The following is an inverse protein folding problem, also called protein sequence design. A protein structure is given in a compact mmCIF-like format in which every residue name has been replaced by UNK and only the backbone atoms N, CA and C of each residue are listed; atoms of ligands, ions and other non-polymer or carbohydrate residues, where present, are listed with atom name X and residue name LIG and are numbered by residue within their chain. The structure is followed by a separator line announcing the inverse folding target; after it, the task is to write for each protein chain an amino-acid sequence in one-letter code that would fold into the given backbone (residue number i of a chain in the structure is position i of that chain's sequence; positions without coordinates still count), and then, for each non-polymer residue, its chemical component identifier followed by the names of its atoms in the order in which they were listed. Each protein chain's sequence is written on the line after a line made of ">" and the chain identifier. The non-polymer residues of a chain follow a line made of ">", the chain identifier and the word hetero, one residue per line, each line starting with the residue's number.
data_IF_244405457310
#
_entry.id   IF_244405457310
#
_cell.length_a   1.000
_cell.length_b   1.000
_cell.length_c   1.000
_cell.angle_alpha   90.00
_cell.angle_beta   90.00
_cell.angle_gamma   90.00
#
_symmetry.space_group_name_H-M   'P 1'
#
loop_
_entity.id
_entity.type
_entity.pdbx_description
1 polymer ?
#
# COMPACT_ATOMS: atom_id res chain seq x y z
N UNK A 1 21.03 9.56 -5.54
CA UNK A 1 21.55 8.84 -4.35
C UNK A 1 22.97 7.71 -4.39
N UNK A 2 22.29 6.70 -4.96
CA UNK A 2 23.07 5.50 -5.26
C UNK A 2 24.23 6.26 -6.02
N UNK A 3 24.52 7.00 -7.04
CA UNK A 3 25.28 7.30 -7.63
C UNK A 3 27.03 7.86 -6.81
N UNK A 4 26.02 9.04 -5.84
CA UNK A 4 26.80 9.89 -4.79
C UNK A 4 27.57 9.10 -4.04
N UNK A 5 26.63 8.15 -3.11
CA UNK A 5 27.02 7.24 -2.57
C UNK A 5 28.60 6.27 -2.83
N UNK A 6 28.32 5.54 -4.38
CA UNK A 6 29.42 4.79 -4.84
C UNK A 6 30.59 5.71 -4.49
N UNK A 7 30.28 6.89 -5.54
CA UNK A 7 31.78 7.63 -5.87
C UNK A 7 32.33 8.08 -4.50
N UNK A 8 31.34 8.13 -3.28
CA UNK A 8 32.27 8.96 -1.90
C UNK A 8 33.63 7.29 -1.08
N UNK A 9 32.70 6.52 -1.39
CA UNK A 9 32.69 5.17 -0.62
C UNK A 9 34.31 4.60 -1.44
N UNK A 10 34.26 5.03 -2.71
CA UNK A 10 35.43 4.02 -3.74
C UNK A 10 35.33 2.51 -3.35
N UNK A 11 34.40 1.93 -3.20
CA UNK A 11 34.69 0.73 -2.92
C UNK A 11 33.29 0.27 -3.73
N UNK A 12 32.72 -1.05 -3.81
CA UNK A 12 31.68 -1.52 -3.84
C UNK A 12 30.93 -1.81 -2.92
N UNK A 13 29.45 -1.51 -2.34
CA UNK A 13 29.22 -1.74 -1.07
C UNK A 13 28.13 -2.25 -1.46
N UNK A 14 27.54 -3.70 -0.47
CA UNK A 14 25.98 -4.11 -1.00
C UNK A 14 25.13 -3.48 0.17
N UNK A 15 24.77 -2.27 -0.95
CA UNK A 15 23.70 -1.18 -0.56
C UNK A 15 22.83 -1.46 -0.91
N UNK A 16 21.66 -1.52 -1.10
CA UNK A 16 19.98 -1.26 -1.82
C UNK A 16 19.57 0.06 -1.49
N UNK A 17 18.88 0.69 -2.39
CA UNK A 17 18.56 1.66 -2.84
C UNK A 17 17.35 1.81 -3.21
N UNK A 18 16.21 2.22 -2.73
CA UNK A 18 14.71 1.97 -3.27
C UNK A 18 14.01 2.74 -2.37
N UNK A 19 12.57 2.61 -2.90
CA UNK A 19 11.72 3.63 -2.21
C UNK A 19 11.61 2.33 -1.42
N UNK A 20 10.12 2.72 -0.56
CA UNK A 20 9.49 2.07 0.16
C UNK A 20 8.71 0.77 -0.28
N UNK A 21 7.71 1.22 -1.15
CA UNK A 21 6.96 0.14 -2.11
C UNK A 21 7.86 -0.41 -2.97
N UNK A 22 9.25 -0.22 -3.35
CA UNK A 22 10.05 -0.99 -4.49
C UNK A 22 10.63 -1.90 -3.47
N UNK A 23 10.88 -1.38 -2.19
CA UNK A 23 11.36 -3.24 -0.85
C UNK A 23 9.90 -3.51 -0.96
N UNK A 24 9.20 -3.34 -0.05
CA UNK A 24 8.10 -4.05 -0.11
C UNK A 24 7.62 -4.85 -1.18
N UNK A 25 7.30 -4.26 -2.74
CA UNK A 25 6.97 -5.32 -3.49
C UNK A 25 8.00 -6.25 -3.68
N UNK A 26 9.16 -6.13 -4.05
CA UNK A 26 10.10 -6.95 -3.84
C UNK A 26 9.80 -8.40 -2.86
N UNK A 27 9.66 -7.98 -1.40
CA UNK A 27 9.11 -8.81 -0.10
C UNK A 27 8.14 -9.93 -0.65
N UNK A 28 6.99 -8.85 -1.25
CA UNK A 28 5.04 -9.53 -1.67
C UNK A 28 5.84 -10.57 -2.86
N UNK A 29 6.59 -10.55 -3.82
CA UNK A 29 6.77 -11.03 -4.61
C UNK A 29 7.37 -12.43 -4.30
N UNK A 30 8.06 -12.29 -3.77
CA UNK A 30 9.22 -13.50 -2.81
C UNK A 30 8.22 -14.30 -2.35
N UNK A 31 6.99 -13.61 -1.56
CA UNK A 31 6.37 -14.13 -0.52
C UNK A 31 5.20 -14.45 -1.02
N UNK A 32 4.46 -14.20 -2.11
CA UNK A 32 3.50 -14.62 -2.88
C UNK A 32 3.17 -14.95 -4.39
N UNK A 33 4.41 -14.80 -4.86
CA UNK A 33 4.94 -14.83 -6.40
C UNK A 33 4.51 -13.97 -7.24
N UNK A 34 3.93 -12.63 -6.71
CA UNK A 34 3.11 -11.21 -7.71
C UNK A 34 4.51 -11.12 -8.21
N UNK A 35 3.74 -10.43 -9.46
CA UNK A 35 4.45 -9.68 -10.90
C UNK A 35 4.37 -8.06 -10.89
N UNK A 36 4.75 -7.61 -11.47
CA UNK A 36 3.92 -6.05 -12.05
C UNK A 36 2.57 -6.84 -12.30
N UNK A 37 2.31 -7.50 -13.77
CA UNK A 37 1.29 -7.72 -13.68
C UNK A 37 0.11 -7.60 -12.68
N UNK A 38 0.52 -7.52 -11.12
CA UNK A 38 -0.24 -7.81 -10.16
C UNK A 38 -0.72 -6.15 -9.88
N UNK A 39 0.04 -5.39 -10.17
CA UNK A 39 -0.02 -3.89 -9.93
C UNK A 39 -1.49 -3.31 -10.54
N UNK A 40 -2.52 -2.93 -9.52
CA UNK A 40 -3.52 -2.27 -10.17
C UNK A 40 -3.34 -0.71 -10.81
N UNK A 41 -4.16 -0.80 -12.07
CA UNK A 41 -3.42 0.28 -12.69
C UNK A 41 -4.47 1.50 -12.12
N UNK A 42 -4.21 2.52 -12.88
CA UNK A 42 -5.26 3.63 -12.51
C UNK A 42 -6.76 3.52 -12.96
N UNK A 43 -6.63 2.99 -14.46
CA UNK A 43 -7.66 3.00 -15.39
C UNK A 43 -8.32 1.57 -14.48
N UNK A 44 -7.93 0.45 -13.79
CA UNK A 44 -8.56 -0.35 -13.49
C UNK A 44 -9.20 0.02 -12.06
N UNK A 45 -8.63 0.80 -11.04
CA UNK A 45 -9.31 1.05 -10.22
C UNK A 45 -10.27 2.14 -10.15
N UNK A 46 -10.42 2.90 -11.08
CA UNK A 46 -11.48 4.07 -11.47
C UNK A 46 -12.29 3.62 -12.39
N UNK A 47 -12.12 2.36 -13.33
CA UNK A 47 -13.57 1.62 -13.59
C UNK A 47 -14.23 0.47 -12.34
N UNK A 48 -13.45 -0.07 -11.09
CA UNK A 48 -14.29 -0.34 -10.41
C UNK A 48 -14.96 0.39 -9.65
N UNK A 49 -14.37 1.67 -9.12
CA UNK A 49 -15.19 2.72 -8.63
C UNK A 49 -16.44 3.11 -9.14
N UNK A 50 -16.67 3.30 -10.42
CA UNK A 50 -17.67 3.73 -11.42
C UNK A 50 -18.60 2.73 -11.42
N UNK A 51 -18.33 1.25 -11.23
CA UNK A 51 -19.34 -0.09 -11.12
C UNK A 51 -19.48 0.36 -9.89
N UNK A 52 -19.07 0.38 -8.79
CA UNK A 52 -19.60 0.43 -7.09
C UNK A 52 -20.57 1.62 -7.19
N UNK A 53 -20.07 2.70 -7.63
CA UNK A 53 -20.48 4.29 -7.42
C UNK A 53 -22.65 4.04 -8.01
N UNK A 54 -22.24 2.97 -9.60
CA UNK A 54 -23.02 2.82 -9.59
C UNK A 54 -24.27 2.09 -9.05
N UNK A 55 -23.68 0.96 -9.09
CA UNK A 55 -24.42 0.12 -8.39
C UNK A 55 -25.00 0.37 -6.58
N UNK A 56 -24.47 1.24 -6.03
CA UNK A 56 -25.05 2.07 -4.68
C UNK A 56 -25.68 3.09 -4.78
N UNK A 57 -25.90 3.17 -6.12
CA UNK A 57 -26.70 4.93 -6.77
C UNK A 57 -26.16 5.76 -5.68
N UNK A 58 -25.00 6.39 -5.65
CA UNK A 58 -24.25 7.22 -5.43
C UNK A 58 -24.55 7.91 -5.82
N UNK A 59 -24.79 9.68 -5.70
CA UNK A 59 -24.89 10.87 -6.34
C UNK A 59 -23.78 11.87 -5.98
N UNK A 60 -23.42 12.30 -7.02
CA UNK A 60 -22.00 13.13 -7.32
C UNK A 60 -22.45 14.35 -8.21
N UNK A 61 -21.50 15.69 -7.87
CA UNK A 61 -21.54 16.49 -8.60
C UNK A 61 -20.53 16.16 -10.01
N UNK A 62 -19.39 16.04 -9.83
CA UNK A 62 -18.25 15.45 -10.67
C UNK A 62 -18.03 14.29 -10.62
N UNK A 63 -17.76 13.30 -11.30
CA UNK A 63 -17.52 12.02 -10.93
C UNK A 63 -15.68 11.67 -10.57
N UNK A 64 -14.66 12.42 -11.56
CA UNK A 64 -13.90 11.90 -11.21
C UNK A 64 -13.10 12.45 -9.95
N UNK A 65 -13.58 13.86 -9.24
CA UNK A 65 -13.25 13.99 -8.68
C UNK A 65 -14.05 13.76 -7.34
N UNK A 66 -15.26 12.63 -6.87
CA UNK A 66 -15.52 12.16 -6.11
C UNK A 66 -15.17 10.81 -6.52
N UNK A 67 -14.32 10.12 -7.22
CA UNK A 67 -13.97 8.83 -7.28
C UNK A 67 -12.68 9.03 -6.46
N UNK A 68 -11.81 10.16 -7.35
CA UNK A 68 -10.55 10.27 -6.49
C UNK A 68 -10.67 10.63 -4.82
N UNK A 69 -11.74 11.77 -4.39
CA UNK A 69 -12.01 11.60 -2.96
C UNK A 69 -12.46 9.92 -2.14
N UNK A 70 -13.03 9.22 -2.72
CA UNK A 70 -13.19 8.07 -2.17
C UNK A 70 -11.83 6.87 -2.39
N UNK A 71 -11.25 7.09 -3.13
CA UNK A 71 -10.04 6.60 -3.54
C UNK A 71 -8.75 7.00 -2.52
N UNK A 72 -9.13 8.57 -2.13
CA UNK A 72 -8.22 9.22 -1.08
C UNK A 72 -8.47 8.42 0.30
N UNK A 73 -9.81 8.34 0.67
CA UNK A 73 -10.27 7.90 2.33
C UNK A 73 -9.82 6.40 2.18
N UNK A 74 -10.31 5.63 1.06
CA UNK A 74 -9.80 4.10 1.12
C UNK A 74 -8.33 4.10 1.15
N UNK A 75 -7.62 4.80 0.60
CA UNK A 75 -5.74 4.83 0.96
C UNK A 75 -5.52 5.69 2.26
N UNK A 76 -6.33 6.64 3.27
CA UNK A 76 -6.14 6.92 4.29
C UNK A 76 -6.95 5.86 5.45
N UNK A 77 -7.51 5.02 5.20
CA UNK A 77 -7.71 4.04 6.01
C UNK A 77 -7.08 2.63 5.99
N UNK A 78 -6.34 2.42 4.75
CA UNK A 78 -5.15 1.52 4.92
C UNK A 78 -3.88 1.80 5.42
N UNK A 79 -3.49 3.26 5.33
CA UNK A 79 -2.45 3.62 5.79
C UNK A 79 -2.20 4.49 7.54
N UNK A 80 -3.66 4.50 8.06
CA UNK A 80 -3.49 5.15 8.93
C UNK A 80 -3.78 3.29 10.29
N UNK A 81 -3.63 2.60 10.02
CA UNK A 81 -4.52 1.24 10.49
C UNK A 81 -5.63 1.20 11.29
N UNK A 82 -6.42 2.27 10.79
CA UNK A 82 -7.78 2.68 11.48
C UNK A 82 -8.98 1.39 11.26
N UNK A 83 -9.54 0.84 11.73
CA UNK A 83 -10.29 -0.31 11.36
C UNK A 83 -11.48 0.66 10.18
N UNK A 84 -11.61 -0.10 9.56
CA UNK A 84 -13.00 0.46 8.88
C UNK A 84 -14.27 0.75 9.62
N UNK A 85 -14.71 -0.14 10.54
CA UNK A 85 -15.91 0.31 11.64
C UNK A 85 -15.73 1.55 12.45
N UNK A 86 -14.43 2.00 12.54
CA UNK A 86 -14.60 3.48 12.99
C UNK A 86 -14.00 4.53 12.39
N UNK A 87 -14.28 4.51 10.74
CA UNK A 87 -13.83 5.63 9.93
C UNK A 87 -15.39 6.18 9.62
N UNK A 88 -15.05 7.73 9.65
CA UNK A 88 -16.41 8.52 9.28
C UNK A 88 -16.08 9.52 7.94
N UNK A 89 -16.45 8.41 6.71
CA UNK A 89 -16.34 9.17 5.22
C UNK A 89 -17.13 10.91 5.22
N UNK A 90 -16.39 11.26 4.82
CA UNK A 90 -16.57 12.63 4.40
C UNK A 90 -17.51 13.08 3.05
N UNK A 91 -17.18 12.02 2.34
CA UNK A 91 -18.12 11.81 0.82
C UNK A 91 -19.48 11.28 1.00
N UNK A 92 -19.48 10.20 1.97
CA UNK A 92 -20.81 9.63 1.75
C UNK A 92 -21.28 8.83 3.13
N UNK A 93 -22.55 8.53 3.14
CA UNK A 93 -23.29 7.86 4.78
C UNK A 93 -22.12 6.62 5.27
N UNK A 94 -21.54 6.43 6.27
CA UNK A 94 -20.54 5.42 6.96
C UNK A 94 -20.56 3.81 6.24
N UNK A 95 -22.49 3.38 6.07
CA UNK A 95 -22.85 2.04 6.06
C UNK A 95 -22.24 2.07 3.88
N UNK A 96 -22.69 3.03 3.80
CA UNK A 96 -22.10 3.43 2.25
C UNK A 96 -20.61 3.13 2.03
N UNK A 97 -20.05 3.77 2.50
CA UNK A 97 -18.24 3.83 2.56
C UNK A 97 -17.89 2.69 2.97
N UNK A 98 -18.30 1.66 3.73
CA UNK A 98 -18.10 0.46 3.93
C UNK A 98 -17.85 -0.76 3.45
N UNK A 99 -19.50 0.00 2.32
CA UNK A 99 -20.03 -1.33 1.28
C UNK A 99 -18.39 -0.85 0.25
N UNK A 100 -18.63 0.18 -0.26
CA UNK A 100 -17.72 0.67 -1.38
C UNK A 100 -16.31 0.00 -1.11
N UNK A 101 -15.79 0.15 0.24
CA UNK A 101 -14.32 -0.23 0.78
C UNK A 101 -14.37 -1.30 0.45
N UNK A 102 -15.60 -2.26 0.98
CA UNK A 102 -15.74 -4.02 1.03
C UNK A 102 -15.71 -4.20 -0.72
N UNK A 103 -16.08 -3.80 -1.49
CA UNK A 103 -16.32 -3.95 -2.63
C UNK A 103 -14.86 -3.46 -3.65
N UNK A 104 -14.29 -2.80 -3.37
CA UNK A 104 -13.00 -2.33 -4.15
C UNK A 104 -11.77 -3.43 -3.46
N UNK A 105 -12.03 -3.68 -2.23
CA UNK A 105 -11.06 -4.81 -1.81
C UNK A 105 -11.61 -6.45 -2.24
N UNK A 106 -13.28 -6.47 -2.61
CA UNK A 106 -13.40 -7.78 -3.32
C UNK A 106 -12.83 -7.78 -4.59
N UNK A 107 -12.74 -6.68 -5.61
CA UNK A 107 -12.59 -6.77 -6.38
C UNK A 107 -10.70 -6.82 -7.02
N UNK A 108 -9.98 -6.16 -5.84
CA UNK A 108 -8.56 -6.30 -5.97
C UNK A 108 -8.27 -7.80 -6.02
N UNK A 109 -8.75 -8.57 -4.90
CA UNK A 109 -8.55 -9.86 -4.58
C UNK A 109 -9.23 -10.88 -5.24
N UNK A 110 -10.24 -10.83 -6.11
CA UNK A 110 -10.78 -11.93 -7.14
C UNK A 110 -10.02 -11.38 -8.51
N UNK A 111 -9.27 -10.47 -8.84
CA UNK A 111 -8.53 -10.18 -9.88
C UNK A 111 -7.08 -10.34 -9.47
N UNK A 112 -6.66 -10.68 -8.53
CA UNK A 112 -5.56 -11.09 -7.52
C UNK A 112 -4.37 -9.47 -8.13
N UNK A 113 -5.36 -8.35 -7.82
CA UNK A 113 -4.00 -7.51 -8.11
C UNK A 113 -3.80 -6.41 -6.23
N UNK A 114 -2.98 -6.11 -6.14
CA UNK A 114 -3.04 -5.33 -5.31
C UNK A 114 -2.45 -3.87 -5.35
N UNK A 115 -3.11 -2.62 -4.79
CA UNK A 115 -2.42 -1.24 -4.90
C UNK A 115 -1.52 -0.88 -4.27
N UNK A 116 -0.99 0.42 -4.15
CA UNK A 116 0.08 0.56 -3.54
C UNK A 116 0.44 0.75 -2.28
N UNK A 117 -1.17 1.13 -1.80
CA UNK A 117 -1.19 0.93 0.16
C UNK A 117 -1.31 -0.64 0.59
N UNK A 118 -1.87 -1.64 -0.67
CA UNK A 118 -1.92 -3.05 -0.10
C UNK A 118 -0.74 -3.41 -0.09
N UNK A 119 0.26 -2.73 -0.34
CA UNK A 119 2.28 -3.28 -0.67
C UNK A 119 2.42 -3.28 0.56
N UNK A 120 1.89 -1.79 1.51
CA UNK A 120 2.38 -1.98 2.68
C UNK A 120 1.21 -2.50 4.16
N UNK A 121 0.16 -2.66 3.40
CA UNK A 121 -0.75 -3.55 4.41
C UNK A 121 -0.30 -4.94 4.63
N UNK A 122 0.11 -5.76 3.36
CA UNK A 122 0.29 -7.14 3.38
C UNK A 122 2.00 -7.33 3.62
N UNK A 123 2.36 -6.29 3.22
CA UNK A 123 4.20 -6.67 4.18
C UNK A 123 4.20 -6.58 5.46
N UNK A 124 3.63 -5.61 6.31
CA UNK A 124 3.05 -5.80 7.96
C UNK A 124 2.48 -6.86 8.34
N UNK A 125 1.26 -7.25 7.29
CA UNK A 125 0.36 -8.46 8.28
C UNK A 125 1.79 -9.48 8.01
N UNK A 126 2.34 -9.82 6.70
CA UNK A 126 3.48 -10.97 6.32
C UNK A 126 4.36 -10.74 7.46
N UNK A 127 5.17 -9.92 8.07
CA UNK A 127 5.90 -9.60 8.72
C UNK A 127 5.22 -10.00 10.74
N UNK A 128 3.94 -10.05 11.16
CA UNK A 128 3.32 -10.16 12.03
C UNK A 128 3.19 -11.92 11.98
N UNK A 129 2.77 -12.09 10.47
CA UNK A 129 1.89 -13.66 10.80
C UNK A 129 2.88 -14.28 10.45
N UNK A 130 4.70 -14.31 9.46
CA UNK A 130 5.47 -14.84 9.57
C UNK A 130 7.26 -14.46 10.25
N UNK A 131 7.23 -14.47 11.27
CA UNK A 131 8.76 -14.79 11.74
C UNK A 131 10.10 -15.21 11.12
N UNK A 132 9.50 -16.11 10.14
CA UNK A 132 10.88 -16.96 9.57
C UNK A 132 11.09 -16.23 8.60
N UNK A 133 9.98 -15.31 7.87
CA UNK A 133 10.52 -14.34 6.59
C UNK A 133 10.63 -13.04 6.99
N UNK A 134 10.44 -12.65 8.34
CA UNK A 134 10.92 -11.34 8.72
C UNK A 134 12.50 -11.39 9.19
N UNK A 135 12.58 -12.74 10.09
CA UNK A 135 14.31 -12.85 10.12
C UNK A 135 15.38 -13.37 8.87
N UNK A 136 14.49 -13.70 7.72
CA UNK A 136 15.56 -13.64 6.36
C UNK A 136 15.65 -11.91 6.10
N UNK A 137 14.61 -11.21 6.13
CA UNK A 137 14.64 -9.79 5.73
C UNK A 137 15.57 -8.80 6.29
N UNK A 138 15.40 -9.50 7.95
CA UNK A 138 16.37 -8.38 9.01
C UNK A 138 17.88 -9.31 8.30
N UNK A 139 18.35 -10.12 8.21
CA UNK A 139 19.53 -10.98 8.04
C UNK A 139 20.02 -10.00 6.67
N UNK A 140 19.26 -10.04 6.06
CA UNK A 140 19.35 -8.87 4.41
C UNK A 140 19.73 -7.80 4.57
N UNK A 141 18.75 -6.82 5.70
CA UNK A 141 18.81 -5.89 5.36
C UNK A 141 18.97 -5.63 7.06
N UNK A 142 20.77 -5.75 7.35
CA UNK A 142 20.96 -5.32 8.91
C UNK A 142 20.67 -4.02 9.52
N UNK A 143 21.03 -2.85 8.48
CA UNK A 143 20.45 -1.23 8.64
C UNK A 143 19.94 -0.50 7.45
N UNK A 144 18.47 -0.31 8.06
CA UNK A 144 17.78 0.64 7.36
C UNK A 144 18.31 2.00 7.58
N UNK A 145 18.36 2.87 6.48
CA UNK A 145 18.52 4.71 6.65
C UNK A 145 17.55 4.88 6.00
N UNK A 146 16.52 5.63 6.75
CA UNK A 146 15.26 6.30 5.84
C UNK A 146 15.81 7.57 5.42
N UNK A 147 15.79 8.25 4.47
CA UNK A 147 15.91 9.68 4.12
C UNK A 147 14.15 9.84 4.51
N UNK A 148 14.64 11.77 4.60
CA UNK A 148 13.07 12.14 4.94
C UNK A 148 12.48 11.55 6.29
N UNK A 149 12.53 11.11 7.05
CA UNK A 149 12.04 10.26 7.77
C UNK A 149 10.71 10.81 8.66
N UNK A 150 10.49 12.17 8.57
CA UNK A 150 9.52 12.74 8.59
C UNK A 150 8.08 12.75 7.82
N UNK A 151 8.61 12.17 6.69
CA UNK A 151 7.44 11.72 5.30
C UNK A 151 6.55 10.83 5.89
N UNK A 152 7.31 10.11 6.58
CA UNK A 152 6.69 8.38 6.49
C UNK A 152 5.09 8.55 6.70
N UNK A 153 4.44 7.46 6.32
CA UNK A 153 3.15 7.48 7.17
C UNK A 153 3.13 6.53 8.20
N UNK A 154 1.90 6.32 9.32
CA UNK A 154 1.96 5.09 10.07
C UNK A 154 1.86 3.74 9.99
N UNK A 155 2.09 3.45 9.09
CA UNK A 155 2.06 1.91 8.51
C UNK A 155 3.49 1.67 7.80
N UNK A 156 4.14 2.49 7.48
CA UNK A 156 5.87 2.51 7.17
C UNK A 156 6.65 2.64 8.25
N UNK A 157 5.77 3.34 9.72
CA UNK A 157 6.17 3.46 10.71
C UNK A 157 6.38 1.82 11.66
N UNK A 158 5.23 1.62 11.64
CA UNK A 158 5.00 0.57 12.32
C UNK A 158 5.77 -1.06 11.33
N UNK A 159 6.06 -0.96 9.84
CA UNK A 159 6.70 -1.92 9.45
C UNK A 159 8.09 -1.57 10.21
N UNK A 160 8.79 -0.41 10.25
CA UNK A 160 10.18 -0.39 10.68
C UNK A 160 10.08 -0.77 11.75
N UNK A 161 9.29 -0.61 12.64
CA UNK A 161 9.50 -1.22 14.28
C UNK A 161 9.63 -2.83 14.47
N UNK A 162 9.25 -3.29 13.24
CA UNK A 162 8.89 -5.14 13.16
C UNK A 162 10.66 -5.57 13.31
N UNK A 163 11.72 -4.14 12.14
CA UNK A 163 12.88 -4.88 12.25
C UNK A 163 13.40 -4.31 13.68
#
# INVERSE_FOLDING_TARGET
>A
MKRRFQRKMNRLCPVTFGTFHAVYFAILKHAYNYSADNIAREEQRYQCMREIIAKEHLTYEDETEFITSLLGEISLVKNSGIEIANYYSKNCAETVFRKVYRQYHEFLYKNRLIDFDDMLVYTKELFEQRADILAAWQNKYRYILIDEFQDINRIQYDICLLY
#
